data_IF_056713163307
#
_entry.id   IF_056713163307
#
_cell.length_a   1.000
_cell.length_b   1.000
_cell.length_c   1.000
_cell.angle_alpha   90.00
_cell.angle_beta   90.00
_cell.angle_gamma   90.00
#
_symmetry.space_group_name_H-M   'P 1'
#
loop_
_entity.id
_entity.type
_entity.pdbx_description
1 polymer ?
#
# COMPACT_ATOMS: atom_id res chain seq x y z
N UNK A 1 -8.11 -2.60 -17.31
CA UNK A 1 -6.69 -2.77 -17.95
C UNK A 1 -5.75 -2.04 -16.56
N UNK A 2 -5.12 -2.82 -16.05
CA UNK A 2 -3.89 -2.84 -15.13
C UNK A 2 -2.83 -2.68 -15.83
N UNK A 3 -1.76 -1.66 -15.86
CA UNK A 3 -0.59 -1.10 -16.33
C UNK A 3 -0.07 -1.79 -15.10
N UNK A 4 1.05 -2.61 -15.26
CA UNK A 4 2.06 -3.37 -14.45
C UNK A 4 3.63 -2.04 -15.00
N UNK A 5 3.73 -1.63 -14.11
CA UNK A 5 5.02 -0.73 -13.80
C UNK A 5 6.04 -1.40 -13.76
N UNK A 6 6.85 -1.12 -14.26
CA UNK A 6 8.65 -2.25 -13.90
C UNK A 6 8.71 -1.78 -12.37
N UNK A 7 8.76 -2.85 -11.50
CA UNK A 7 8.81 -2.65 -10.19
C UNK A 7 7.90 -3.37 -9.06
N UNK A 8 6.45 -3.31 -9.92
CA UNK A 8 5.62 -4.62 -9.04
C UNK A 8 4.16 -3.07 -8.45
N UNK A 9 4.86 -1.87 -8.76
CA UNK A 9 3.64 -0.90 -8.53
C UNK A 9 2.43 -0.95 -9.44
N UNK A 10 1.52 -0.89 -8.20
CA UNK A 10 0.16 -1.11 -9.04
C UNK A 10 -1.19 0.09 -8.61
N UNK A 11 -2.30 0.05 -8.75
CA UNK A 11 -3.28 1.16 -8.62
C UNK A 11 -4.27 -0.07 -8.53
N UNK A 12 -4.89 -0.08 -7.51
CA UNK A 12 -5.92 -1.34 -6.72
C UNK A 12 -6.88 -0.40 -6.28
N UNK A 13 -8.53 -0.91 -6.37
CA UNK A 13 -9.38 -0.12 -5.32
C UNK A 13 -9.07 -1.11 -4.08
N UNK A 14 -9.67 -0.10 -2.92
CA UNK A 14 -9.26 -0.19 -1.36
C UNK A 14 -9.40 -1.87 -0.98
N UNK A 15 -10.75 -1.94 -1.17
CA UNK A 15 -11.23 -3.36 -1.32
C UNK A 15 -10.47 -4.58 -1.38
N UNK A 16 -9.54 -4.62 -2.34
CA UNK A 16 -8.77 -5.24 -2.92
C UNK A 16 -7.73 -5.55 -2.28
N UNK A 17 -7.06 -4.59 -0.67
CA UNK A 17 -6.07 -4.47 -0.31
C UNK A 17 -6.78 -5.63 1.20
N UNK A 18 -7.77 -6.00 1.26
CA UNK A 18 -8.16 -7.00 2.03
C UNK A 18 -7.83 -8.49 1.96
N UNK A 19 -7.69 -8.94 0.53
CA UNK A 19 -7.76 -10.20 0.30
C UNK A 19 -5.57 -10.14 -0.32
N UNK A 20 -5.18 -9.39 -0.25
CA UNK A 20 -3.91 -9.25 -0.97
C UNK A 20 -2.83 -9.79 0.38
N UNK A 21 -1.98 -10.66 -0.90
CA UNK A 21 -0.96 -11.44 0.08
C UNK A 21 0.08 -10.88 -0.20
N UNK A 22 0.81 -10.20 0.49
CA UNK A 22 2.52 -9.86 0.58
C UNK A 22 2.74 -8.62 1.46
N UNK A 23 4.01 -8.43 1.71
CA UNK A 23 4.38 -6.62 2.13
C UNK A 23 4.43 -5.69 1.20
N UNK A 24 3.89 -4.71 1.01
CA UNK A 24 3.49 -4.01 0.27
C UNK A 24 3.72 -2.43 1.15
N UNK A 25 4.20 -1.63 0.43
CA UNK A 25 3.83 -0.11 1.10
C UNK A 25 2.95 0.82 0.46
N UNK A 26 2.24 1.52 1.08
CA UNK A 26 1.38 2.52 0.33
C UNK A 26 1.91 3.50 -0.22
N UNK A 27 1.69 4.16 -0.89
CA UNK A 27 2.07 5.03 -2.28
C UNK A 27 1.10 6.41 -2.14
N UNK A 28 1.50 7.74 -2.17
CA UNK A 28 0.88 8.71 -2.04
C UNK A 28 0.69 9.32 -3.63
N UNK A 29 0.29 10.30 -3.39
CA UNK A 29 -0.09 11.35 -5.05
C UNK A 29 1.24 11.95 -5.54
N UNK A 30 2.11 12.09 -4.35
CA UNK A 30 3.49 12.30 -5.10
C UNK A 30 4.36 11.56 -5.61
N UNK A 31 3.72 9.88 -5.39
CA UNK A 31 4.87 8.95 -5.53
C UNK A 31 5.84 8.47 -4.58
N UNK A 32 5.20 9.27 -3.73
CA UNK A 32 6.26 8.64 -2.56
C UNK A 32 5.78 7.41 -1.60
N UNK A 33 6.88 6.68 -0.97
CA UNK A 33 6.27 5.77 -0.13
C UNK A 33 5.79 5.93 1.36
N UNK A 34 4.68 5.67 1.66
CA UNK A 34 3.71 6.60 2.98
C UNK A 34 4.26 4.90 4.29
N UNK A 35 5.11 4.07 3.81
CA UNK A 35 5.34 3.13 4.47
C UNK A 35 4.59 1.84 4.54
N UNK A 36 5.12 0.97 5.25
CA UNK A 36 4.81 -0.62 4.97
C UNK A 36 3.06 -0.93 5.43
N UNK A 37 2.25 -1.53 4.92
CA UNK A 37 1.04 -1.85 5.20
C UNK A 37 1.31 -2.85 6.26
N UNK A 38 0.91 -2.69 7.63
CA UNK A 38 0.93 -3.21 8.47
C UNK A 38 -0.11 -4.46 8.71
N UNK A 39 -1.39 -3.41 8.27
CA UNK A 39 -2.86 -4.06 8.56
C UNK A 39 -3.64 -3.42 7.57
N UNK A 40 -4.89 -4.63 7.42
CA UNK A 40 -5.75 -4.23 6.42
C UNK A 40 -7.44 -4.78 6.83
N UNK A 41 -8.01 -3.70 7.48
CA UNK A 41 -9.10 -4.11 8.14
C UNK A 41 -10.25 -3.34 7.28
N UNK A 42 -11.68 -3.77 8.02
CA UNK A 42 -12.99 -3.14 7.21
C UNK A 42 -13.85 -2.89 8.29
N UNK A 43 -14.00 -1.49 8.22
CA UNK A 43 -14.74 -0.87 9.58
C UNK A 43 -16.21 -0.57 8.69
N UNK A 44 -17.26 -1.03 8.92
CA UNK A 44 -18.26 -0.87 8.42
C UNK A 44 -18.55 -0.93 6.76
N UNK A 45 -18.46 -0.11 6.29
CA UNK A 45 -18.05 0.13 4.23
C UNK A 45 -17.14 0.74 4.09
N UNK A 46 -15.93 0.62 5.34
CA UNK A 46 -14.91 1.38 4.86
C UNK A 46 -13.74 0.83 5.09
N UNK A 47 -12.38 0.58 3.93
CA UNK A 47 -11.15 0.12 4.40
C UNK A 47 -10.38 1.12 5.08
N UNK A 48 -9.76 0.46 6.12
CA UNK A 48 -9.08 0.50 7.07
C UNK A 48 -7.98 0.16 7.01
N UNK A 49 -6.52 1.04 6.47
CA UNK A 49 -5.01 0.94 6.33
C UNK A 49 -4.19 1.30 7.37
N UNK A 50 -3.78 0.08 8.52
CA UNK A 50 -2.57 0.60 9.25
C UNK A 50 -1.34 0.55 8.16
N UNK A 51 -0.27 1.96 8.43
CA UNK A 51 0.98 1.87 7.94
C UNK A 51 1.89 2.63 8.67
N UNK A 52 3.11 2.02 8.75
CA UNK A 52 4.71 2.12 9.57
C UNK A 52 5.48 2.11 8.67
N UNK A 53 6.40 3.19 9.11
CA UNK A 53 7.78 4.21 8.22
C UNK A 53 8.91 4.10 9.38
N UNK A 54 8.54 2.63 10.07
CA UNK A 54 9.32 3.13 11.53
C UNK A 54 9.64 3.91 12.72
N UNK A 55 8.53 5.20 12.25
CA UNK A 55 7.75 5.67 13.67
C UNK A 55 6.67 5.40 14.14
N UNK A 56 6.05 6.02 14.56
CA UNK A 56 4.53 6.05 14.89
C UNK A 56 3.54 5.40 13.68
N UNK A 57 2.96 4.75 14.00
CA UNK A 57 1.93 3.49 12.70
C UNK A 57 1.20 4.81 12.30
N UNK A 58 0.65 5.04 11.33
CA UNK A 58 -0.75 5.93 10.80
C UNK A 58 -1.91 5.07 10.08
N UNK A 59 -3.08 5.65 11.13
CA UNK A 59 -4.23 5.12 10.32
C UNK A 59 -4.60 5.61 9.19
N UNK A 60 -5.05 5.43 8.18
CA UNK A 60 -5.84 5.79 6.29
C UNK A 60 -6.80 5.07 6.66
N UNK A 61 -8.64 5.65 6.46
CA UNK A 61 -9.43 5.22 6.18
C UNK A 61 -9.54 5.44 4.51
N UNK A 62 -10.10 4.73 3.84
CA UNK A 62 -10.69 4.65 2.33
C UNK A 62 -12.02 4.42 2.15
N UNK A 63 -12.65 4.58 0.94
CA UNK A 63 -13.98 4.26 0.62
C UNK A 63 -13.37 2.95 -0.27
N UNK A 64 -14.08 2.12 -0.20
CA UNK A 64 -14.16 0.42 -1.08
C UNK A 64 -13.39 0.76 -2.38
N UNK A 65 -14.27 1.34 -2.96
CA UNK A 65 -14.00 1.81 -4.42
C UNK A 65 -12.90 3.12 -4.49
N UNK A 66 -12.31 3.48 -3.42
CA UNK A 66 -11.36 4.44 -3.45
C UNK A 66 -9.65 3.48 -4.69
N UNK A 67 -9.43 4.39 -4.81
CA UNK A 67 -7.97 3.84 -5.78
C UNK A 67 -6.48 4.37 -5.26
N UNK A 68 -6.06 3.28 -4.58
CA UNK A 68 -5.02 3.09 -3.99
C UNK A 68 -3.41 2.58 -4.50
N UNK A 69 -2.77 3.39 -4.72
CA UNK A 69 -1.28 2.68 -5.33
C UNK A 69 -0.15 2.10 -4.09
N UNK A 70 -0.30 0.90 -4.28
CA UNK A 70 0.88 0.31 -3.89
C UNK A 70 2.23 -0.10 -4.26
N UNK A 71 2.86 -0.51 -3.72
CA UNK A 71 4.59 -1.26 -4.17
C UNK A 71 5.35 -1.83 -3.36
N UNK A 72 5.96 -3.19 -4.01
CA UNK A 72 6.68 -4.48 -2.87
C UNK A 72 7.45 -3.47 -1.99
N UNK A 73 7.34 -3.63 -0.87
CA UNK A 73 7.76 -3.15 0.30
C UNK A 73 9.13 -3.87 0.04
N UNK A 74 10.26 -2.73 0.02
CA UNK A 74 11.30 -3.56 -0.42
C UNK A 74 12.37 -3.53 1.29
N UNK A 75 11.89 -3.19 2.15
CA UNK A 75 12.34 -3.20 3.21
C UNK A 75 13.32 -2.13 3.86
N UNK A 76 13.56 -0.95 3.14
CA UNK A 76 14.54 0.43 3.09
C UNK A 76 15.80 -0.70 2.37
N UNK A 77 16.07 -1.91 2.03
CA UNK A 77 17.01 -2.24 1.45
C UNK A 77 17.22 -1.46 -0.17
N UNK A 78 17.99 0.23 -0.62
CA UNK A 78 18.44 0.22 -1.78
C UNK A 78 18.65 -1.25 -2.51
N UNK A 79 18.41 -0.80 -4.04
CA UNK A 79 18.70 -2.27 -4.58
C UNK A 79 20.16 -2.58 -4.74
N UNK A 80 20.21 -3.69 -4.47
CA UNK A 80 21.66 -4.28 -4.62
C UNK A 80 21.93 -4.68 -6.41
N UNK A 81 22.42 -3.36 -6.32
CA UNK A 81 23.14 -3.70 -7.90
C UNK A 81 24.30 -4.48 -7.96
N UNK A 82 24.10 -5.51 -8.75
CA UNK A 82 25.74 -6.31 -9.11
C UNK A 82 26.48 -5.62 -10.15
#
# INVERSE_FOLDING_TARGET
MTVEDFGGRRTVAAEELLVQVGDYSLVDETGDSRGLIESVGQEGLSVVVTVSDGGEPVTLTFEPEALVTIEPYDGGKAPVVP
#
